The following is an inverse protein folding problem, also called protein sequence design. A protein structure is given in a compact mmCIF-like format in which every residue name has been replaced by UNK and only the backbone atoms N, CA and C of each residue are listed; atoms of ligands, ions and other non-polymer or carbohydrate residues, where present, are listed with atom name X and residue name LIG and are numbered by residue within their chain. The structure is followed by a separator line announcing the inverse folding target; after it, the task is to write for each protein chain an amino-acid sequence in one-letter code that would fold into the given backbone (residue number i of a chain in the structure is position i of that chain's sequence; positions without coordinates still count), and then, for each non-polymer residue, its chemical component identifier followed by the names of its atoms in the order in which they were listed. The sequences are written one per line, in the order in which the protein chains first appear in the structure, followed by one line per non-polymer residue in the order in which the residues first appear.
data_IF_873545603475
#
_entry.id   IF_873545603475
#
_cell.length_a   1.000
_cell.length_b   1.000
_cell.length_c   1.000
_cell.angle_alpha   90.00
_cell.angle_beta   90.00
_cell.angle_gamma   90.00
#
_symmetry.space_group_name_H-M   'P 1'
#
loop_
_entity.id
_entity.type
_entity.pdbx_description
1 polymer ?
#
# COMPACT_ATOMS: atom_id res chain seq x y z
N UNK A 1 -2.40 -19.75 -7.53
CA UNK A 1 -2.29 -18.62 -6.96
C UNK A 1 -0.79 -18.13 -5.83
N UNK A 2 -0.30 -17.40 -5.73
CA UNK A 2 0.61 -18.07 -5.08
C UNK A 2 0.42 -16.97 -3.51
N UNK A 3 0.06 -18.14 -2.90
CA UNK A 3 -0.03 -17.38 -1.15
C UNK A 3 0.58 -16.06 -0.90
N UNK A 4 2.11 -16.63 -0.90
CA UNK A 4 2.80 -15.40 -0.14
C UNK A 4 2.52 -13.92 -0.71
N UNK A 5 2.38 -13.74 -2.05
CA UNK A 5 2.52 -12.84 -2.59
C UNK A 5 0.95 -12.11 -2.25
N UNK A 6 -0.04 -12.75 -2.29
CA UNK A 6 -1.48 -12.19 -1.62
C UNK A 6 -0.93 -11.44 -0.56
N UNK A 7 -0.52 -12.54 0.80
CA UNK A 7 0.06 -12.38 2.40
C UNK A 7 1.05 -10.61 2.51
N UNK A 8 1.77 -10.44 1.19
CA UNK A 8 2.45 -9.53 0.80
C UNK A 8 1.91 -8.24 0.59
N UNK A 9 0.91 -8.66 -0.44
CA UNK A 9 0.13 -7.50 -0.86
C UNK A 9 -0.93 -6.67 0.48
N UNK A 10 -1.13 -7.54 1.02
CA UNK A 10 -2.09 -6.93 2.33
C UNK A 10 -1.16 -6.48 3.30
N UNK A 11 0.21 -7.12 3.61
CA UNK A 11 1.15 -6.25 4.38
C UNK A 11 1.41 -4.91 4.28
N UNK A 12 1.68 -4.78 2.88
CA UNK A 12 2.55 -3.96 2.09
C UNK A 12 1.35 -2.69 2.15
N UNK A 13 -0.25 -3.24 1.95
CA UNK A 13 -0.93 -2.30 2.31
C UNK A 13 -1.45 -1.94 3.41
N UNK A 14 -1.43 -2.70 4.33
CA UNK A 14 -1.89 -1.60 5.95
C UNK A 14 -0.62 -1.05 6.08
N UNK A 15 0.64 -1.48 5.86
CA UNK A 15 1.89 -0.60 6.53
C UNK A 15 2.04 0.73 5.50
N UNK A 16 1.32 0.27 4.31
CA UNK A 16 1.84 2.24 3.51
C UNK A 16 0.75 2.64 3.75
N UNK A 17 -0.50 2.23 4.52
CA UNK A 17 -1.74 3.04 4.72
C UNK A 17 -1.76 3.80 6.69
N UNK A 18 -0.91 2.95 6.77
CA UNK A 18 0.09 3.28 8.58
C UNK A 18 0.77 4.91 8.31
N UNK A 19 1.76 4.29 7.18
CA UNK A 19 2.99 5.17 7.20
C UNK A 19 1.73 6.67 6.07
N UNK A 20 1.16 6.52 5.19
CA UNK A 20 0.25 7.70 4.64
C UNK A 20 -0.38 8.68 5.78
N UNK A 21 -0.67 8.04 6.72
CA UNK A 21 -1.37 8.32 7.88
C UNK A 21 -0.30 9.37 8.95
N UNK A 22 1.15 8.89 9.02
CA UNK A 22 1.57 9.34 10.01
C UNK A 22 3.00 10.14 9.49
N UNK A 23 3.37 9.69 7.93
CA UNK A 23 4.46 10.51 7.63
C UNK A 23 4.27 11.97 6.56
N UNK A 24 2.63 11.78 6.29
CA UNK A 24 2.34 12.79 5.19
C UNK A 24 1.39 14.06 6.31
N UNK A 25 2.85 15.05 5.76
CA UNK A 25 2.92 16.54 6.53
C UNK A 25 1.60 17.23 5.95
N UNK A 26 0.76 17.06 4.89
CA UNK A 26 -0.30 17.89 4.86
C UNK A 26 -1.79 17.09 5.58
N UNK A 27 -2.07 17.44 6.37
CA UNK A 27 -3.51 16.70 7.06
C UNK A 27 -4.91 16.57 6.38
N UNK A 28 -4.92 17.75 4.77
CA UNK A 28 -5.64 17.19 4.09
C UNK A 28 -5.82 16.17 3.11
N UNK A 29 -4.63 15.84 2.79
CA UNK A 29 -4.07 14.77 1.62
C UNK A 29 -4.50 13.25 2.87
N UNK A 30 -3.96 13.41 3.79
CA UNK A 30 -3.91 12.47 5.02
C UNK A 30 -5.18 11.45 5.02
N UNK A 31 -6.29 12.42 5.45
CA UNK A 31 -7.51 12.79 5.53
C UNK A 31 -8.64 11.74 4.09
N UNK A 32 -8.23 12.12 2.97
CA UNK A 32 -8.82 12.01 1.85
C UNK A 32 -8.13 11.18 0.72
N UNK A 33 -6.60 10.57 1.29
CA UNK A 33 -6.24 9.46 0.18
C UNK A 33 -6.17 8.58 0.81
N UNK A 34 -6.82 7.44 0.26
CA UNK A 34 -6.56 5.92 1.24
C UNK A 34 -5.54 4.99 -0.06
N UNK A 35 -5.10 3.89 0.17
CA UNK A 35 -4.59 2.89 -0.41
C UNK A 35 -5.58 1.94 -0.46
N UNK A 36 -5.77 1.66 -2.16
CA UNK A 36 -7.14 0.40 -2.44
C UNK A 36 -6.68 -0.35 -2.92
N UNK A 37 -5.45 -0.61 -3.22
CA UNK A 37 -4.48 -1.39 -3.51
C UNK A 37 -3.27 -1.81 -3.60
N UNK A 38 -2.56 -3.25 -3.48
CA UNK A 38 -1.13 -3.37 -4.00
C UNK A 38 -0.78 -4.06 -4.87
N UNK A 39 -0.34 -4.73 -5.77
CA UNK A 39 0.10 -5.45 -6.87
C UNK A 39 1.92 -5.34 -6.72
N UNK A 40 2.50 -6.36 -6.50
CA UNK A 40 3.54 -7.17 -6.22
C UNK A 40 4.38 -8.17 -7.57
N UNK A 41 5.31 -7.03 -8.23
CA UNK A 41 5.52 -8.41 -9.31
C UNK A 41 6.59 -9.65 -8.96
N UNK A 42 6.18 -10.76 -9.68
CA UNK A 42 6.42 -12.29 -8.71
C UNK A 42 8.12 -12.14 -8.15
N UNK A 43 9.09 -11.42 -8.96
CA UNK A 43 10.72 -11.01 -8.55
C UNK A 43 10.38 -10.34 -7.18
N UNK A 44 9.58 -9.64 -6.72
CA UNK A 44 9.42 -8.91 -5.80
C UNK A 44 10.40 -7.19 -5.67
N UNK A 45 10.62 -6.92 -6.50
CA UNK A 45 11.67 -5.78 -6.83
C UNK A 45 10.35 -4.49 -7.27
N UNK A 46 9.61 -4.76 -7.55
CA UNK A 46 8.13 -3.64 -7.98
C UNK A 46 7.06 -3.99 -7.59
N UNK A 47 6.37 -2.62 -7.22
CA UNK A 47 5.12 -2.83 -6.39
C UNK A 47 4.39 -1.44 -7.16
N UNK A 48 3.13 -1.97 -7.47
CA UNK A 48 2.24 -0.52 -8.27
C UNK A 48 1.21 -0.56 -6.87
N UNK A 49 1.26 0.49 -6.44
CA UNK A 49 0.13 0.93 -5.33
C UNK A 49 -1.00 1.66 -6.32
N UNK A 50 -2.29 1.17 -5.72
CA UNK A 50 -3.81 2.34 -6.21
C UNK A 50 -4.00 3.21 -5.11
N UNK A 51 -4.01 4.39 -5.65
CA UNK A 51 -4.45 5.21 -4.35
C UNK A 51 -6.08 6.05 -5.35
N UNK A 52 -6.96 6.43 -4.25
CA UNK A 52 -8.15 6.72 -4.45
C UNK A 52 -8.38 8.02 -3.48
#
# INVERSE_FOLDING_TARGET
MNRRLQRLSGLFQEELSGLLLREVNDPRLARLVSITGVMITPDLRHARVYVS
#
